data_IF_455470619829
#
_entry.id   IF_455470619829
#
_cell.length_a   1.000
_cell.length_b   1.000
_cell.length_c   1.000
_cell.angle_alpha   90.00
_cell.angle_beta   90.00
_cell.angle_gamma   90.00
#
_symmetry.space_group_name_H-M   'P 1'
#
loop_
_entity.id
_entity.type
_entity.pdbx_description
1 polymer ?
#
# COMPACT_ATOMS: atom_id res chain seq x y z
N UNK A 1 25.21 2.74 -38.09
CA UNK A 1 25.18 3.16 -36.97
C UNK A 1 23.67 3.79 -36.43
N UNK A 2 23.91 2.75 -35.29
CA UNK A 2 22.57 3.07 -34.88
C UNK A 2 21.44 4.03 -33.73
N UNK A 3 21.08 4.99 -34.11
CA UNK A 3 20.51 6.18 -33.66
C UNK A 3 19.68 5.53 -32.20
N UNK A 4 20.63 5.59 -31.02
CA UNK A 4 19.56 5.60 -29.75
C UNK A 4 18.80 6.47 -29.48
N UNK A 5 17.78 6.83 -29.78
CA UNK A 5 16.69 7.78 -28.81
C UNK A 5 16.47 7.26 -27.37
N UNK A 6 17.28 7.74 -26.40
CA UNK A 6 16.46 8.17 -25.44
C UNK A 6 15.56 8.57 -24.98
N UNK A 7 14.71 7.86 -24.75
CA UNK A 7 13.04 8.17 -24.41
C UNK A 7 12.98 8.46 -22.95
N UNK A 8 13.82 9.60 -22.59
CA UNK A 8 13.44 10.43 -21.11
C UNK A 8 12.29 9.74 -20.59
N UNK A 9 12.55 9.22 -19.88
CA UNK A 9 10.80 8.58 -18.67
C UNK A 9 10.63 9.86 -17.55
N UNK A 10 9.86 10.95 -18.15
CA UNK A 10 8.97 11.83 -17.28
C UNK A 10 8.60 11.16 -16.35
N UNK A 11 8.88 11.15 -14.92
CA UNK A 11 8.40 10.37 -13.88
C UNK A 11 7.88 11.80 -12.99
N UNK A 12 6.73 12.63 -12.97
CA UNK A 12 6.67 13.83 -12.52
C UNK A 12 5.64 13.32 -11.29
N UNK A 13 6.47 13.65 -10.03
CA UNK A 13 6.41 13.53 -8.68
C UNK A 13 5.08 13.92 -8.33
N UNK A 14 4.09 13.21 -8.61
CA UNK A 14 2.72 13.59 -7.85
C UNK A 14 2.83 13.83 -6.71
N UNK A 15 2.30 15.13 -5.51
CA UNK A 15 2.01 15.15 -4.17
C UNK A 15 1.05 14.94 -4.44
N UNK A 16 0.83 13.38 -3.31
CA UNK A 16 -0.38 12.62 -3.10
C UNK A 16 0.01 12.08 -1.67
N UNK A 17 -1.59 12.96 -1.00
CA UNK A 17 -1.84 12.79 0.37
C UNK A 17 -1.26 11.91 1.56
N UNK A 18 -0.91 11.94 2.09
CA UNK A 18 -0.37 11.10 2.86
C UNK A 18 -1.52 9.67 3.38
N UNK A 19 -2.77 10.38 3.48
CA UNK A 19 -4.11 9.21 3.35
C UNK A 19 -4.59 8.83 1.92
N UNK A 20 -4.11 9.16 0.94
CA UNK A 20 -4.40 8.76 -0.10
C UNK A 20 -2.69 7.77 -0.85
N UNK A 21 -1.95 8.18 -0.21
CA UNK A 21 -0.92 6.52 -0.43
C UNK A 21 -1.26 5.46 0.43
N UNK A 22 -1.62 5.35 1.52
CA UNK A 22 -1.87 4.43 2.01
C UNK A 22 -3.37 3.83 2.55
N UNK A 23 -3.73 4.41 1.21
CA UNK A 23 -5.26 3.75 1.41
C UNK A 23 -5.16 2.28 0.63
N UNK A 24 -5.01 1.17 1.91
CA UNK A 24 -5.74 0.15 1.63
C UNK A 24 -6.66 -0.46 0.99
N UNK A 25 -6.69 -0.33 -0.09
CA UNK A 25 -8.41 -0.60 -0.61
C UNK A 25 -8.87 -2.15 -0.97
N UNK A 26 -7.96 -2.95 0.25
CA UNK A 26 -8.55 -4.38 0.66
C UNK A 26 -9.92 -4.06 1.58
N UNK A 27 -9.90 -3.50 2.22
CA UNK A 27 -11.35 -3.41 2.64
C UNK A 27 -12.34 -2.36 2.66
N UNK A 28 -13.50 -2.53 3.34
CA UNK A 28 -14.51 -1.55 3.10
C UNK A 28 -13.96 -0.59 4.60
N UNK A 29 -14.00 0.87 4.84
CA UNK A 29 -13.73 1.34 5.83
C UNK A 29 -14.25 0.99 7.17
N UNK A 30 -15.25 0.78 7.32
CA UNK A 30 -15.81 0.22 8.48
C UNK A 30 -14.57 -1.14 9.14
N UNK A 31 -14.80 -2.26 8.23
CA UNK A 31 -12.91 -3.18 8.82
C UNK A 31 -11.80 -2.57 8.55
N UNK A 32 -11.75 -1.62 8.02
CA UNK A 32 -10.36 -1.38 7.65
C UNK A 32 -9.96 -0.13 9.15
N UNK A 33 -10.88 0.08 9.62
CA UNK A 33 -11.07 0.97 10.93
C UNK A 33 -10.73 0.22 12.01
N UNK A 34 -12.02 -0.81 11.86
CA UNK A 34 -12.21 -2.23 12.69
C UNK A 34 -10.76 -2.55 13.26
N UNK A 35 -9.99 -2.85 12.50
CA UNK A 35 -8.57 -3.91 12.51
C UNK A 35 -7.52 -3.29 13.00
N UNK A 36 -7.57 -1.67 12.36
CA UNK A 36 -6.27 -1.17 12.69
C UNK A 36 -6.34 0.09 13.10
N UNK A 37 -7.71 0.28 14.15
CA UNK A 37 -7.70 1.41 15.17
C UNK A 37 -6.41 1.88 15.90
N UNK A 38 -6.36 0.83 16.50
CA UNK A 38 -5.52 0.39 17.58
C UNK A 38 -4.22 0.93 17.24
N UNK A 39 -3.85 0.92 15.65
CA UNK A 39 -2.20 1.50 15.38
C UNK A 39 -2.21 2.61 14.59
N UNK A 40 -4.27 3.76 14.43
CA UNK A 40 -4.16 4.59 13.94
C UNK A 40 -4.09 5.68 14.79
N UNK A 41 -5.22 5.42 15.79
CA UNK A 41 -5.74 6.37 16.73
C UNK A 41 -4.68 6.67 18.08
N UNK A 42 -3.57 5.27 18.38
CA UNK A 42 -2.99 5.34 19.60
C UNK A 42 -1.52 6.04 19.40
N UNK A 43 -0.84 6.26 20.33
CA UNK A 43 0.32 6.50 20.25
C UNK A 43 1.72 5.37 19.82
N UNK A 44 1.92 5.81 18.56
CA UNK A 44 3.06 4.24 18.16
C UNK A 44 4.21 4.48 19.25
N UNK A 45 3.70 3.01 19.50
CA UNK A 45 4.95 1.87 20.51
C UNK A 45 5.08 1.09 19.40
N UNK A 46 6.25 0.85 18.83
CA UNK A 46 6.94 -0.17 18.04
C UNK A 46 7.58 -1.64 19.28
N UNK A 47 7.68 -1.33 20.54
CA UNK A 47 7.79 -2.25 21.41
C UNK A 47 6.91 -3.35 21.71
N UNK A 48 5.57 -2.54 21.07
CA UNK A 48 4.31 -3.57 22.08
C UNK A 48 4.09 -4.63 20.74
N UNK A 49 4.11 -5.89 20.80
CA UNK A 49 3.78 -7.00 20.21
C UNK A 49 2.34 -6.82 19.25
N UNK A 50 1.43 -6.10 19.62
CA UNK A 50 0.27 -5.98 19.03
C UNK A 50 0.34 -4.78 17.78
N UNK A 51 1.13 -3.88 18.10
CA UNK A 51 1.34 -2.91 17.53
C UNK A 51 2.36 -3.73 16.07
N UNK A 52 3.71 -4.58 16.47
CA UNK A 52 4.30 -5.18 14.93
C UNK A 52 3.16 -5.84 14.51
N UNK A 53 2.54 -6.97 15.23
CA UNK A 53 1.24 -7.74 14.38
C UNK A 53 0.40 -7.25 13.61
N UNK A 54 0.02 -5.99 13.96
CA UNK A 54 -1.09 -5.36 13.02
C UNK A 54 -0.51 -4.40 11.61
N UNK A 55 0.53 -3.94 11.78
CA UNK A 55 1.65 -3.61 10.83
C UNK A 55 2.27 -4.51 9.80
N UNK A 56 2.62 -5.59 10.23
CA UNK A 56 2.91 -6.99 9.03
C UNK A 56 1.52 -7.00 8.90
N UNK A 57 0.32 -7.60 9.49
CA UNK A 57 -0.90 -7.97 8.88
C UNK A 57 -0.99 -7.53 7.78
N UNK A 58 -0.78 -5.62 7.88
CA UNK A 58 -1.57 -4.86 6.51
C UNK A 58 -0.44 -4.85 5.80
N UNK A 59 0.49 -5.20 6.12
CA UNK A 59 1.39 -5.47 4.70
C UNK A 59 1.52 -6.40 3.86
N UNK A 60 1.25 -7.62 4.61
CA UNK A 60 1.05 -8.94 4.00
C UNK A 60 -0.31 -8.77 3.03
N UNK A 61 -1.65 -8.27 3.38
CA UNK A 61 -2.31 -7.99 2.88
C UNK A 61 -2.68 -7.21 1.95
N UNK A 62 -1.90 -6.05 1.55
CA UNK A 62 -1.27 -5.47 0.48
C UNK A 62 -0.32 -5.90 -0.11
N UNK A 63 0.33 -6.78 -0.16
CA UNK A 63 1.04 -7.50 -1.11
C UNK A 63 0.14 -8.51 -1.84
N UNK A 64 -0.39 -9.11 -0.81
CA UNK A 64 -1.57 -10.40 -1.45
C UNK A 64 -2.68 -9.65 -2.56
N UNK A 65 -2.96 -8.58 -2.41
CA UNK A 65 -4.10 -7.59 -2.78
C UNK A 65 -2.92 -7.19 -4.35
N UNK A 66 -1.86 -6.27 -4.29
CA UNK A 66 -1.38 -6.45 -5.32
C UNK A 66 -0.91 -7.40 -6.07
N UNK A 67 -0.52 -8.87 -5.81
CA UNK A 67 -0.43 -10.11 -6.36
C UNK A 67 -2.01 -10.69 -6.99
N UNK A 68 -3.09 -10.50 -6.19
CA UNK A 68 -4.30 -10.70 -7.19
C UNK A 68 -4.63 -9.68 -8.15
N UNK A 69 -4.41 -8.76 -8.00
CA UNK A 69 -4.28 -7.64 -9.08
C UNK A 69 -3.82 -8.02 -10.32
N UNK A 70 -2.21 -8.12 -10.14
CA UNK A 70 -1.90 -8.68 -11.09
C UNK A 70 -1.90 -9.92 -11.83
N UNK A 71 -2.33 -10.70 -11.12
CA UNK A 71 -2.56 -12.20 -12.18
C UNK A 71 -4.27 -11.63 -12.25
N UNK A 72 -5.20 -10.79 -12.36
CA UNK A 72 -6.30 -10.56 -12.87
C UNK A 72 -6.00 -9.56 -14.12
N UNK A 73 -5.21 -8.64 -14.32
CA UNK A 73 -5.04 -8.06 -15.39
C UNK A 73 -3.69 -9.16 -16.64
N UNK A 74 -3.25 -9.51 -16.13
CA UNK A 74 -2.20 -11.03 -17.00
C UNK A 74 -3.65 -11.69 -18.13
N UNK A 75 -4.67 -12.27 -17.23
CA UNK A 75 -5.79 -12.84 -18.02
C UNK A 75 -7.14 -12.35 -18.93
N UNK A 76 -7.12 -11.14 -18.99
CA UNK A 76 -7.83 -10.12 -19.91
C UNK A 76 -6.87 -9.40 -21.49
#
# INVERSE_FOLDING_TARGET
MLKVSMMEAQGKFHKIGINNIFTFKGFCNKHDTLLFDYIENNIFNITEYKTKILFCYRAVLNELRKKNKSILISTT
#
